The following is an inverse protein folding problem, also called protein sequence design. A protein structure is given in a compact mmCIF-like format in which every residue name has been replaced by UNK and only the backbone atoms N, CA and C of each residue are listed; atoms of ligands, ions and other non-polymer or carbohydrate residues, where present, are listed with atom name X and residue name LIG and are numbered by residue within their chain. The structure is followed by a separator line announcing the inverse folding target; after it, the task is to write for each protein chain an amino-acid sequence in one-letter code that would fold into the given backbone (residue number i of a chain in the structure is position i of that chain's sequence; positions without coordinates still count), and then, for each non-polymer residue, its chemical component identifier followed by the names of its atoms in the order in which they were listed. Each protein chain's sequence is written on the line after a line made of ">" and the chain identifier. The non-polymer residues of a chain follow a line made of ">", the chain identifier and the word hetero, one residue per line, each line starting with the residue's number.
data_IF_474089850462
#
_entry.id   IF_474089850462
#
_cell.length_a   1.000
_cell.length_b   1.000
_cell.length_c   1.000
_cell.angle_alpha   90.00
_cell.angle_beta   90.00
_cell.angle_gamma   90.00
#
_symmetry.space_group_name_H-M   'P 1'
#
loop_
_entity.id
_entity.type
_entity.pdbx_description
1 polymer ?
#
# COMPACT_ATOMS: atom_id res chain seq x y z
N UNK A 1 5.46 -16.03 -3.49
CA UNK A 1 5.03 -15.54 -3.46
C UNK A 1 4.47 -16.01 -2.16
N UNK A 2 3.84 -15.75 -1.30
CA UNK A 2 2.86 -16.76 -0.43
C UNK A 2 1.31 -17.13 -1.03
N UNK A 3 0.83 -17.37 -1.54
CA UNK A 3 -0.17 -17.27 -1.76
C UNK A 3 -0.82 -17.30 -0.40
N UNK A 4 -0.41 -18.15 0.15
CA UNK A 4 -1.26 -18.12 1.80
C UNK A 4 -1.62 -17.24 1.79
N UNK A 5 -0.56 -15.87 1.95
CA UNK A 5 -0.91 -14.79 2.81
C UNK A 5 -1.37 -13.60 1.83
N UNK A 6 -1.91 -14.73 0.80
CA UNK A 6 -2.89 -13.05 0.09
C UNK A 6 -3.53 -12.35 0.17
N UNK A 7 -4.17 -12.96 1.22
CA UNK A 7 -5.17 -11.69 1.53
C UNK A 7 -4.61 -10.74 2.43
N UNK A 8 -3.72 -10.72 3.51
CA UNK A 8 -3.09 -10.19 4.13
C UNK A 8 -1.67 -9.27 3.42
N UNK A 9 -1.28 -10.02 2.55
CA UNK A 9 -0.11 -9.43 1.32
C UNK A 9 -0.93 -8.59 0.59
N UNK A 10 -1.69 -8.79 0.15
CA UNK A 10 -2.39 -7.75 -0.80
C UNK A 10 -3.12 -6.47 -0.01
N UNK A 11 -3.38 -6.58 1.15
CA UNK A 11 -4.14 -5.31 1.73
C UNK A 11 -3.00 -4.76 2.70
N UNK A 12 -1.74 -5.14 2.62
CA UNK A 12 -0.80 -4.68 2.94
C UNK A 12 -0.15 -3.79 1.97
N UNK A 13 0.14 -4.20 0.48
CA UNK A 13 0.36 -3.58 -0.50
C UNK A 13 -0.37 -2.52 -0.39
N UNK A 14 -1.79 -2.49 -0.85
CA UNK A 14 -2.55 -1.42 -1.65
C UNK A 14 -2.56 -0.52 0.10
N UNK A 15 -2.09 -0.90 1.52
CA UNK A 15 -2.31 0.22 2.70
C UNK A 15 -0.92 1.09 1.90
N UNK A 16 0.14 0.47 1.66
CA UNK A 16 1.46 0.98 1.52
C UNK A 16 1.58 1.75 0.23
N UNK A 17 1.26 2.14 -0.77
CA UNK A 17 0.51 2.20 -2.18
C UNK A 17 -0.15 3.62 -1.62
N UNK A 18 -0.85 3.52 -0.73
CA UNK A 18 -1.92 4.50 -0.15
C UNK A 18 -1.66 5.46 0.17
N UNK A 19 -0.37 5.33 1.82
CA UNK A 19 0.04 6.01 2.27
C UNK A 19 1.04 6.67 1.35
N UNK A 20 2.14 6.22 0.21
CA UNK A 20 2.62 6.74 -0.28
C UNK A 20 1.98 8.54 -0.89
N UNK A 21 0.96 7.33 -1.73
CA UNK A 21 0.36 8.30 -2.45
C UNK A 21 -0.51 9.75 -1.66
N UNK A 22 -0.23 9.65 -0.20
CA UNK A 22 -1.32 10.63 0.29
C UNK A 22 0.49 11.51 1.17
N UNK A 23 1.19 10.65 0.83
CA UNK A 23 2.24 11.68 1.25
C UNK A 23 2.91 12.52 0.69
N UNK A 24 2.76 11.65 -0.98
CA UNK A 24 3.22 12.73 -2.14
C UNK A 24 2.16 13.35 -2.64
N UNK A 25 1.15 13.23 -2.49
CA UNK A 25 -0.11 14.88 -2.49
C UNK A 25 0.64 15.98 -2.06
N UNK A 26 0.76 15.54 -0.25
CA UNK A 26 0.97 16.07 0.72
C UNK A 26 2.08 17.08 0.33
N UNK A 27 3.24 16.44 -0.46
CA UNK A 27 4.25 16.99 -0.45
C UNK A 27 4.38 17.93 -2.08
N UNK A 28 3.58 17.17 -2.81
CA UNK A 28 3.36 18.00 -3.76
C UNK A 28 2.64 19.59 -3.66
N UNK A 29 1.74 19.21 -3.02
CA UNK A 29 0.48 19.99 -2.68
C UNK A 29 1.38 21.50 -2.50
#
# INVERSE_FOLDING_TARGET
>A
MNYRSGGIGIVGAIVIVLVILFLVGVIKL
#
